data_IF_431346183717
#
_entry.id   IF_431346183717
#
_cell.length_a   1.000
_cell.length_b   1.000
_cell.length_c   1.000
_cell.angle_alpha   90.00
_cell.angle_beta   90.00
_cell.angle_gamma   90.00
#
_symmetry.space_group_name_H-M   'P 1'
#
loop_
_entity.id
_entity.type
_entity.pdbx_description
1 polymer ?
#
# COMPACT_ATOMS: atom_id res chain seq x y z
N UNK A 1 7.89 0.04 9.50
CA UNK A 1 6.49 0.28 9.18
C UNK A 1 6.30 -1.02 7.53
N UNK A 2 5.13 -1.63 8.03
CA UNK A 2 4.60 -2.41 7.05
C UNK A 2 4.55 -1.98 5.55
N UNK A 3 4.79 -2.77 4.65
CA UNK A 3 5.50 -2.22 3.02
C UNK A 3 4.21 -3.41 2.10
N UNK A 4 3.77 -2.78 1.32
CA UNK A 4 3.36 -3.75 0.00
C UNK A 4 2.97 -2.99 -1.12
N UNK A 5 1.36 -3.06 -1.64
CA UNK A 5 1.18 -2.79 -3.16
C UNK A 5 -0.60 -2.99 -3.13
N UNK A 6 -0.78 -2.08 -3.82
CA UNK A 6 -2.35 -2.20 -4.05
C UNK A 6 -2.48 -2.88 -5.26
N UNK A 7 -3.39 -4.25 -4.66
CA UNK A 7 -3.50 -5.51 -5.39
C UNK A 7 -5.14 -5.27 -6.43
N UNK A 8 -6.04 -4.78 -5.51
CA UNK A 8 -7.23 -4.53 -6.27
C UNK A 8 -7.70 -2.90 -5.85
N UNK A 9 -8.70 -2.04 -6.54
CA UNK A 9 -9.20 -1.25 -6.48
C UNK A 9 -10.55 -1.05 -7.06
N UNK A 10 -11.59 -0.57 -5.80
CA UNK A 10 -13.02 -0.39 -6.93
C UNK A 10 -13.54 1.19 -6.53
N UNK A 11 -13.22 1.64 -7.11
CA UNK A 11 -13.22 3.40 -6.92
C UNK A 11 -15.13 3.37 -6.38
N UNK A 12 -16.03 3.15 -7.17
CA UNK A 12 -17.06 2.62 -7.24
C UNK A 12 -17.70 2.44 -5.56
N UNK A 13 -17.14 1.37 -5.11
CA UNK A 13 -16.95 0.83 -3.97
C UNK A 13 -16.62 1.78 -2.46
N UNK A 14 -15.12 2.30 -2.88
CA UNK A 14 -14.29 3.29 -2.22
C UNK A 14 -13.60 1.49 -1.58
N UNK A 15 -13.42 0.53 -1.96
CA UNK A 15 -12.55 -0.85 -1.52
C UNK A 15 -11.52 -1.08 -2.13
N UNK A 16 -10.89 -1.83 -1.59
CA UNK A 16 -9.35 -2.19 -2.36
C UNK A 16 -9.02 -3.81 -1.36
N UNK A 17 -8.15 -4.01 -2.21
CA UNK A 17 -7.11 -5.26 -1.20
C UNK A 17 -5.56 -4.46 -1.33
N UNK A 18 -4.95 -4.71 -0.30
CA UNK A 18 -3.29 -4.55 -0.38
C UNK A 18 -2.91 -5.57 0.35
N UNK A 19 -1.91 -6.20 -0.90
CA UNK A 19 -0.48 -7.20 -0.90
C UNK A 19 0.49 -7.10 -0.07
N UNK A 20 0.71 -7.58 0.96
CA UNK A 20 2.21 -7.23 1.69
C UNK A 20 3.09 -7.99 1.24
N UNK A 21 4.19 -7.32 1.39
CA UNK A 21 5.56 -7.60 0.70
C UNK A 21 6.23 -8.70 1.45
N UNK A 22 6.18 -8.59 2.69
CA UNK A 22 7.16 -9.29 3.49
C UNK A 22 6.33 -10.20 4.86
N UNK A 23 5.12 -10.53 4.39
CA UNK A 23 4.46 -12.24 4.89
C UNK A 23 3.81 -12.80 4.10
N UNK A 24 3.99 -14.20 4.04
CA UNK A 24 3.33 -14.69 2.69
C UNK A 24 1.58 -14.18 2.59
N UNK A 25 1.69 -13.78 0.85
CA UNK A 25 0.69 -13.89 0.06
C UNK A 25 -0.92 -12.93 0.45
N UNK A 26 -0.64 -12.46 2.08
CA UNK A 26 -1.49 -12.19 2.42
C UNK A 26 -2.32 -11.03 2.49
N UNK A 27 -3.71 -10.83 1.60
CA UNK A 27 -4.10 -9.80 0.95
C UNK A 27 -5.06 -8.93 2.41
N UNK A 28 -4.79 -7.73 2.47
CA UNK A 28 -5.10 -7.04 3.69
C UNK A 28 -6.43 -6.00 2.67
N UNK A 29 -7.80 -6.30 3.38
CA UNK A 29 -8.87 -5.00 2.91
C UNK A 29 -8.89 -4.08 3.36
N UNK A 30 -9.11 -2.51 2.81
CA UNK A 30 -8.79 -1.94 3.23
C UNK A 30 -10.56 -0.46 2.51
N UNK A 31 -10.13 0.49 3.12
CA UNK A 31 -11.27 1.62 2.39
C UNK A 31 -10.90 2.69 2.00
N UNK A 32 -11.71 3.58 0.67
CA UNK A 32 -10.85 5.02 0.62
C UNK A 32 -10.65 6.17 2.14
N UNK A 33 -11.12 5.41 3.07
CA UNK A 33 -10.95 6.16 4.57
C UNK A 33 -10.10 6.31 5.00
N UNK A 34 -9.28 4.96 4.46
CA UNK A 34 -7.86 4.37 5.05
C UNK A 34 -6.96 5.10 4.44
N UNK A 35 -6.92 5.55 3.42
CA UNK A 35 -5.92 6.28 1.97
C UNK A 35 -5.24 7.49 2.30
N UNK A 36 -4.23 7.90 2.50
CA UNK A 36 -3.60 9.24 2.81
C UNK A 36 -2.80 9.48 1.52
N UNK A 37 -3.37 9.58 0.38
CA UNK A 37 -2.93 10.22 -1.15
C UNK A 37 -2.48 11.38 -1.18
N UNK A 38 -3.20 12.26 -0.49
CA UNK A 38 -3.29 13.59 -0.70
C UNK A 38 -3.98 13.88 -2.15
N UNK A 39 -3.39 14.20 -2.94
CA UNK A 39 -4.57 14.78 -4.46
C UNK A 39 -3.80 13.28 -5.26
N UNK A 40 -3.16 12.17 -4.53
CA UNK A 40 -3.26 11.20 -5.99
C UNK A 40 -4.12 9.94 -6.00
N UNK A 41 -4.32 9.11 -6.85
CA UNK A 41 -5.54 8.48 -6.64
C UNK A 41 -5.08 7.09 -6.58
N UNK A 42 -5.57 6.11 -5.67
CA UNK A 42 -5.39 5.13 -5.72
C UNK A 42 -4.93 4.37 -6.77
N UNK A 43 -3.34 3.38 -7.22
CA UNK A 43 -4.21 2.66 -8.25
C UNK A 43 -3.61 1.27 -8.39
N UNK A 44 -4.11 0.28 -8.52
CA UNK A 44 -3.28 -1.18 -8.84
C UNK A 44 -1.39 -1.21 -9.25
N UNK A 45 -0.97 -1.80 -8.39
CA UNK A 45 0.52 -1.61 -8.28
C UNK A 45 1.25 -0.96 -7.78
N UNK A 46 0.84 0.17 -7.36
CA UNK A 46 1.20 1.31 -6.41
C UNK A 46 2.07 0.91 -5.15
N UNK A 47 2.55 0.98 -4.55
CA UNK A 47 3.50 0.71 -3.69
C UNK A 47 3.51 1.63 -2.78
N UNK A 48 3.31 1.23 -1.36
CA UNK A 48 2.58 1.66 -0.56
C UNK A 48 3.23 1.49 0.83
N UNK A 49 2.99 2.04 2.33
CA UNK A 49 3.26 1.93 3.25
C UNK A 49 2.05 2.14 4.16
N UNK A 50 2.06 1.30 5.29
CA UNK A 50 0.38 1.17 6.02
C UNK A 50 0.85 1.18 7.34
N UNK A 51 -0.27 1.14 7.99
CA UNK A 51 0.09 0.44 9.75
C UNK A 51 -1.26 -0.65 9.89
N UNK A 52 -0.55 -1.76 10.39
CA UNK A 52 -1.36 -3.16 10.31
C UNK A 52 -2.02 -2.90 11.60
N UNK A 53 -3.76 -2.99 11.45
CA UNK A 53 -4.62 -2.84 12.58
C UNK A 53 -5.08 -4.47 13.00
N UNK A 54 -4.79 -5.04 13.86
CA UNK A 54 -5.54 -6.51 14.32
C UNK A 54 -6.29 -6.38 15.56
N UNK A 55 -7.67 -6.70 15.55
CA UNK A 55 -8.52 -6.24 16.50
C UNK A 55 -9.14 -7.95 16.38
N UNK A 56 -9.11 -8.27 18.22
CA UNK A 56 -9.68 -9.37 18.67
C UNK A 56 -10.81 -9.43 17.91
N UNK A 57 -10.76 -11.12 17.14
CA UNK A 57 -11.97 -11.38 16.25
C UNK A 57 -12.27 -11.11 14.77
N UNK A 58 -11.38 -9.95 14.84
CA UNK A 58 -11.82 -9.55 12.88
C UNK A 58 -10.89 -10.10 12.57
N UNK A 59 -10.71 -9.53 10.73
CA UNK A 59 -9.92 -10.06 9.81
C UNK A 59 -8.94 -8.81 10.18
N UNK A 60 -7.37 -8.55 10.49
CA UNK A 60 -6.37 -8.12 9.74
C UNK A 60 -6.74 -6.85 9.01
N UNK A 61 -6.78 -5.65 8.76
CA UNK A 61 -6.56 -4.49 7.82
C UNK A 61 -5.56 -3.26 7.70
N UNK A 62 -5.26 -3.03 6.83
CA UNK A 62 -4.16 -1.83 6.54
C UNK A 62 -5.00 -0.84 6.56
N UNK A 63 -4.24 0.16 7.43
CA UNK A 63 -4.84 1.38 8.05
C UNK A 63 -3.80 2.64 7.55
N UNK A 64 -3.99 3.63 7.10
CA UNK A 64 -2.83 5.09 7.11
C UNK A 64 -2.04 4.55 6.06
N UNK A 65 -2.67 4.28 4.81
CA UNK A 65 -1.97 3.92 3.32
C UNK A 65 -1.26 5.03 2.82
N UNK A 66 -0.21 4.83 2.74
CA UNK A 66 0.34 6.49 2.19
C UNK A 66 1.34 5.58 1.04
N UNK A 67 1.47 6.10 0.06
CA UNK A 67 2.13 6.21 -1.33
C UNK A 67 3.36 5.90 -0.83
N UNK A 68 4.27 4.82 -0.78
CA UNK A 68 6.01 5.14 -0.57
C UNK A 68 6.28 5.42 -1.96
N UNK A 69 6.93 6.77 -1.78
CA UNK A 69 7.45 7.54 -2.56
C UNK A 69 9.24 6.74 -2.81
N UNK A 70 9.14 6.23 -3.59
CA UNK A 70 10.23 5.75 -4.27
C UNK A 70 11.26 7.19 -5.15
N UNK A 71 10.97 8.50 -4.67
CA UNK A 71 11.38 9.49 -4.97
C UNK A 71 13.24 9.08 -4.90
N UNK A 72 14.04 8.34 -3.62
CA UNK A 72 15.24 7.61 -3.54
C UNK A 72 15.34 6.48 -4.02
N UNK A 73 14.10 5.23 -4.80
CA UNK A 73 15.04 3.91 -5.59
C UNK A 73 15.07 3.74 -6.91
N UNK A 74 14.85 4.94 -7.54
CA UNK A 74 15.50 5.23 -9.08
C UNK A 74 16.68 5.99 -8.86
N UNK A 75 16.98 6.50 -7.69
CA UNK A 75 18.64 7.64 -8.13
C UNK A 75 19.85 6.04 -7.65
N UNK A 76 19.37 5.07 -7.23
CA UNK A 76 20.51 4.17 -6.59
C UNK A 76 21.05 3.39 -7.81
N UNK A 77 19.38 3.58 -9.35
CA UNK A 77 20.04 2.31 -10.13
C UNK A 77 20.49 3.50 -11.42
N UNK A 78 21.10 4.58 -11.02
CA UNK A 78 21.69 5.43 -11.87
C UNK A 78 22.89 6.08 -10.90
N UNK A 79 23.83 5.38 -10.85
CA UNK A 79 25.35 5.76 -10.27
C UNK A 79 26.35 4.83 -10.34
N UNK A 80 26.71 4.78 -11.63
CA UNK A 80 27.22 5.19 -12.94
C UNK A 80 27.32 4.58 -14.35
N UNK A 81 27.81 5.45 -15.06
CA UNK A 81 29.15 5.20 -15.91
C UNK A 81 30.37 5.59 -15.79
N UNK A 82 31.18 4.88 -15.61
CA UNK A 82 32.57 4.60 -16.20
C UNK A 82 33.15 3.11 -16.26
#
# INVERSE_FOLDING_TARGET
>A
MPEGFIARWDPAKGQGLLRVHLHDLAELPFSSADLELGARQPRVGMAVHFDLETRAGGPPRALRIRPWDSDGAERSAQAGPT
#
